data_IF_531896615048
#
_entry.id   IF_531896615048
#
_cell.length_a   1.000
_cell.length_b   1.000
_cell.length_c   1.000
_cell.angle_alpha   90.00
_cell.angle_beta   90.00
_cell.angle_gamma   90.00
#
_symmetry.space_group_name_H-M   'P 1'
#
loop_
_entity.id
_entity.type
_entity.pdbx_description
1 polymer ?
#
# COMPACT_ATOMS: atom_id res chain seq x y z
N UNK A 1 -5.42 51.43 -1.00
CA UNK A 1 -3.93 50.46 -1.34
C UNK A 1 -3.79 49.62 -1.98
N UNK A 2 -4.11 50.07 -3.46
CA UNK A 2 -3.69 48.69 -4.71
C UNK A 2 -2.56 48.37 -4.97
N UNK A 3 -1.68 49.21 -5.10
CA UNK A 3 -0.51 48.83 -5.93
C UNK A 3 0.11 47.82 -5.60
N UNK A 4 0.17 47.24 -3.80
CA UNK A 4 0.99 46.14 -2.89
C UNK A 4 0.51 44.51 -4.02
N UNK A 5 -1.05 44.31 -3.94
CA UNK A 5 -1.45 43.42 -4.11
C UNK A 5 -1.05 43.31 -6.14
N UNK A 6 -1.66 44.05 -6.72
CA UNK A 6 -1.07 44.19 -8.49
C UNK A 6 0.54 44.12 -8.55
N UNK A 7 1.71 44.80 -8.04
CA UNK A 7 3.23 44.28 -8.07
C UNK A 7 3.82 42.82 -7.73
N UNK A 8 3.06 42.66 -6.47
CA UNK A 8 2.81 40.71 -5.92
C UNK A 8 2.93 40.00 -7.32
N UNK A 9 1.37 40.30 -7.81
CA UNK A 9 1.30 39.23 -9.00
C UNK A 9 1.67 39.24 -9.98
N UNK A 10 2.01 40.43 -10.65
CA UNK A 10 3.00 41.01 -11.86
C UNK A 10 4.42 40.17 -11.80
N UNK A 11 4.90 40.57 -10.33
CA UNK A 11 5.93 39.89 -10.02
C UNK A 11 6.13 38.71 -9.94
N UNK A 12 5.11 37.64 -9.48
CA UNK A 12 4.74 36.02 -9.58
C UNK A 12 4.84 35.70 -11.11
N UNK A 13 4.22 36.29 -11.60
CA UNK A 13 3.90 36.03 -13.05
C UNK A 13 5.42 36.26 -14.22
N UNK A 14 6.42 37.04 -13.34
CA UNK A 14 7.93 36.81 -14.54
C UNK A 14 9.26 35.98 -13.45
N UNK A 15 8.68 35.81 -12.09
CA UNK A 15 9.65 35.07 -11.62
C UNK A 15 9.36 33.28 -11.98
N UNK A 16 8.17 33.09 -11.95
CA UNK A 16 7.52 31.73 -12.48
C UNK A 16 7.88 31.07 -13.82
N UNK A 17 7.82 31.57 -14.94
CA UNK A 17 8.84 31.36 -15.71
C UNK A 17 9.98 30.81 -15.86
N UNK A 18 10.84 31.83 -14.99
CA UNK A 18 12.34 31.78 -15.01
C UNK A 18 12.69 30.82 -13.90
N UNK A 19 12.24 30.55 -12.95
CA UNK A 19 12.65 29.46 -12.26
C UNK A 19 12.28 28.03 -12.78
N UNK A 20 11.18 28.09 -13.86
CA UNK A 20 10.63 26.60 -14.62
C UNK A 20 11.84 26.76 -15.48
N UNK A 21 12.89 26.86 -16.37
CA UNK A 21 13.75 27.20 -17.23
C UNK A 21 14.78 27.02 -16.16
N UNK A 22 15.55 27.61 -15.29
CA UNK A 22 16.12 26.99 -14.47
C UNK A 22 16.32 25.52 -13.92
N UNK A 23 15.11 25.21 -13.46
CA UNK A 23 14.77 23.96 -12.59
C UNK A 23 15.17 22.87 -14.01
N UNK A 24 14.06 23.25 -15.54
CA UNK A 24 14.30 21.99 -16.13
C UNK A 24 15.94 22.24 -17.11
N UNK A 25 16.73 23.10 -16.80
CA UNK A 25 18.08 23.07 -17.33
C UNK A 25 19.00 22.57 -16.68
N UNK A 26 18.60 22.13 -15.05
CA UNK A 26 19.35 21.53 -13.93
C UNK A 26 19.24 19.73 -14.11
N UNK A 27 17.84 20.01 -14.44
CA UNK A 27 16.94 18.39 -14.36
C UNK A 27 17.70 17.38 -15.78
N UNK A 28 17.91 19.07 -16.91
CA UNK A 28 18.94 17.83 -18.39
C UNK A 28 19.65 16.94 -17.39
N UNK A 29 20.14 18.31 -17.09
CA UNK A 29 22.42 17.89 -16.70
C UNK A 29 22.06 16.31 -15.86
N UNK A 30 21.33 16.31 -14.93
CA UNK A 30 21.33 15.06 -14.08
C UNK A 30 20.57 13.92 -14.58
N UNK A 31 19.76 14.08 -15.23
CA UNK A 31 20.05 13.04 -16.55
C UNK A 31 20.78 12.48 -17.39
N UNK A 32 21.35 13.14 -18.07
CA UNK A 32 22.36 13.11 -18.83
C UNK A 32 23.94 12.40 -17.50
N UNK A 33 23.73 12.82 -16.87
CA UNK A 33 24.95 12.55 -15.98
C UNK A 33 24.66 10.90 -15.10
N UNK A 34 23.36 10.67 -15.00
CA UNK A 34 22.83 9.17 -14.65
C UNK A 34 23.10 8.28 -15.95
N UNK A 35 22.93 9.21 -16.95
CA UNK A 35 23.04 7.83 -18.09
C UNK A 35 24.06 8.00 -18.58
N UNK A 36 25.67 8.77 -18.19
CA UNK A 36 27.08 8.02 -18.37
C UNK A 36 26.91 7.11 -17.41
N UNK A 37 26.74 7.52 -16.39
CA UNK A 37 27.19 6.21 -14.91
C UNK A 37 26.61 5.29 -15.17
N UNK A 38 25.37 4.77 -15.64
CA UNK A 38 24.70 3.63 -15.80
C UNK A 38 25.50 2.54 -17.33
N UNK A 39 26.17 3.57 -18.67
CA UNK A 39 26.79 3.05 -19.32
C UNK A 39 28.57 2.74 -19.04
N UNK A 40 28.64 3.55 -18.17
CA UNK A 40 30.55 3.10 -17.65
C UNK A 40 29.96 1.62 -16.56
N UNK A 41 29.01 2.19 -15.70
CA UNK A 41 28.54 0.36 -14.94
C UNK A 41 28.48 -0.65 -15.44
N UNK A 42 27.79 -0.02 -17.08
CA UNK A 42 27.22 -1.41 -18.08
C UNK A 42 28.79 -1.97 -18.48
N UNK A 43 29.17 -1.35 -18.79
CA UNK A 43 30.68 -1.39 -19.59
C UNK A 43 32.22 -2.01 -18.31
N UNK A 44 32.09 -1.72 -17.42
CA UNK A 44 32.71 -2.46 -16.58
C UNK A 44 32.07 -3.79 -16.18
N UNK A 45 30.88 -3.98 -16.22
CA UNK A 45 30.39 -5.47 -15.67
C UNK A 45 31.08 -6.19 -17.05
N UNK A 46 30.75 -5.76 -18.25
CA UNK A 46 31.10 -6.47 -19.07
C UNK A 46 32.51 -6.88 -19.46
N UNK A 47 33.48 -6.07 -19.30
CA UNK A 47 34.86 -6.41 -18.95
C UNK A 47 35.01 -7.51 -17.50
N UNK A 48 34.30 -7.51 -16.59
CA UNK A 48 34.57 -8.35 -15.73
C UNK A 48 34.30 -9.21 -15.86
N UNK A 49 32.71 -9.86 -16.58
CA UNK A 49 32.54 -11.11 -17.02
C UNK A 49 33.53 -11.91 -18.77
N UNK A 50 34.30 -10.86 -19.41
CA UNK A 50 35.02 -11.02 -20.13
C UNK A 50 36.19 -11.92 -19.42
N UNK A 51 37.17 -10.82 -18.62
CA UNK A 51 37.87 -11.30 -17.57
C UNK A 51 37.24 -12.81 -16.88
N UNK A 52 36.60 -12.80 -16.73
CA UNK A 52 36.49 -14.36 -16.23
C UNK A 52 36.23 -15.20 -17.18
N UNK A 53 35.37 -14.91 -18.56
CA UNK A 53 35.69 -16.15 -19.34
C UNK A 53 36.92 -16.62 -19.76
N UNK A 54 37.67 -15.54 -20.00
CA UNK A 54 39.31 -16.00 -20.90
C UNK A 54 40.13 -16.15 -19.40
N UNK A 55 40.19 -15.93 -17.88
CA UNK A 55 40.22 -17.15 -17.04
C UNK A 55 39.83 -18.06 -17.04
N UNK A 56 38.44 -18.91 -17.19
CA UNK A 56 38.14 -20.37 -17.00
C UNK A 56 38.67 -20.68 -18.60
N UNK A 57 38.85 -20.06 -19.30
CA UNK A 57 39.34 -20.96 -20.51
C UNK A 57 41.15 -21.22 -19.88
N UNK A 58 42.05 -20.07 -19.94
CA UNK A 58 43.49 -20.69 -19.11
C UNK A 58 43.31 -21.56 -18.29
N UNK A 59 42.04 -21.37 -17.21
CA UNK A 59 42.13 -22.57 -16.33
C UNK A 59 41.82 -24.20 -16.31
N UNK A 60 41.16 -24.32 -17.95
CA UNK A 60 41.25 -25.81 -18.79
C UNK A 60 42.70 -25.81 -19.98
N UNK A 61 43.39 -25.14 -20.37
CA UNK A 61 44.40 -24.85 -20.86
C UNK A 61 45.35 -25.86 -20.20
N UNK A 62 45.48 -25.59 -18.62
CA UNK A 62 46.50 -25.86 -18.36
C UNK A 62 45.91 -27.60 -17.40
N UNK A 63 44.75 -27.91 -17.32
CA UNK A 63 44.67 -29.03 -17.16
C UNK A 63 45.14 -30.16 -17.98
N UNK A 64 45.19 -29.85 -19.16
CA UNK A 64 45.43 -31.06 -20.45
C UNK A 64 46.68 -31.08 -20.78
N UNK A 65 47.66 -32.23 -20.22
CA UNK A 65 49.28 -31.84 -20.41
C UNK A 65 49.04 -33.57 -20.82
N UNK A 66 50.27 -33.53 -22.16
CA UNK A 66 49.96 -35.23 -22.52
C UNK A 66 50.45 -36.46 -21.84
N UNK A 67 49.41 -37.54 -21.64
CA UNK A 67 50.10 -38.76 -21.25
C UNK A 67 50.91 -39.90 -22.25
N UNK A 68 52.38 -40.01 -21.42
CA UNK A 68 53.09 -41.33 -22.17
C UNK A 68 53.03 -42.29 -22.29
N UNK A 69 53.64 -43.46 -22.60
CA UNK A 69 52.90 -44.33 -22.71
C UNK A 69 54.07 -45.38 -21.40
N UNK A 70 53.34 -46.58 -21.09
CA UNK A 70 54.04 -47.26 -20.43
C UNK A 70 54.49 -48.84 -21.25
N UNK A 71 56.14 -49.38 -20.89
CA UNK A 71 56.40 -50.18 -21.66
C UNK A 71 56.79 -51.37 -20.80
N UNK A 72 57.57 -52.50 -20.79
CA UNK A 72 58.47 -53.45 -20.23
C UNK A 72 59.82 -53.34 -19.84
N UNK A 73 60.46 -54.24 -18.79
CA UNK A 73 60.57 -55.70 -18.42
C UNK A 73 60.86 -55.65 -17.07
N UNK A 74 61.02 -57.03 -16.38
CA UNK A 74 61.52 -57.15 -15.19
C UNK A 74 63.16 -57.94 -15.09
N UNK A 75 63.40 -58.90 -14.41
CA UNK A 75 63.28 -59.18 -12.84
C UNK A 75 64.45 -59.45 -11.93
N UNK A 76 64.38 -60.06 -10.47
CA UNK A 76 65.09 -61.49 -10.57
C UNK A 76 64.92 -62.51 -9.61
N UNK A 77 64.72 -63.80 -9.94
CA UNK A 77 65.04 -65.13 -9.30
C UNK A 77 64.32 -65.81 -8.01
N UNK A 78 63.82 -66.91 -7.87
CA UNK A 78 63.15 -67.88 -7.09
C UNK A 78 64.46 -68.76 -6.93
N UNK A 79 64.49 -69.91 -5.54
CA UNK A 79 63.54 -70.80 -5.46
C UNK A 79 62.90 -71.08 -4.20
N UNK A 80 62.08 -72.43 -3.65
CA UNK A 80 62.41 -73.61 -3.79
C UNK A 80 61.12 -74.80 -3.15
N UNK A 81 60.98 -75.51 -3.22
CA UNK A 81 59.79 -76.41 -2.28
C UNK A 81 60.63 -77.80 -1.58
N UNK A 82 59.74 -78.41 -0.43
CA UNK A 82 58.96 -79.56 -1.23
C UNK A 82 57.62 -79.79 -0.20
N UNK A 83 56.70 -81.00 -0.34
CA UNK A 83 55.24 -81.23 0.41
C UNK A 83 55.32 -82.57 1.42
N UNK A 84 54.84 -83.15 1.95
CA UNK A 84 53.32 -83.27 2.24
C UNK A 84 52.68 -83.09 3.37
N UNK A 85 52.29 -83.91 3.98
CA UNK A 85 50.62 -85.08 3.45
C UNK A 85 49.48 -84.69 4.08
N UNK A 86 48.32 -84.90 3.31
CA UNK A 86 47.13 -85.56 3.42
C UNK A 86 46.10 -85.72 4.43
N UNK A 87 45.07 -86.34 4.73
CA UNK A 87 43.46 -85.92 4.52
C UNK A 87 42.36 -86.37 5.81
N UNK A 88 41.03 -86.49 5.88
CA UNK A 88 39.87 -86.83 4.83
C UNK A 88 38.76 -86.40 4.81
N UNK A 89 37.53 -86.10 4.01
CA UNK A 89 35.59 -85.88 4.34
C UNK A 89 35.56 -87.19 5.50
N UNK A 90 34.24 -86.69 5.79
CA UNK A 90 32.82 -87.03 4.83
C UNK A 90 32.16 -86.30 5.11
N UNK A 91 30.56 -86.15 3.59
CA UNK A 91 30.22 -87.02 2.97
C UNK A 91 28.98 -86.19 2.66
N UNK A 92 28.64 -86.56 1.25
CA UNK A 92 27.21 -86.21 0.78
C UNK A 92 26.81 -87.18 -0.52
N UNK A 93 25.04 -87.53 -0.09
CA UNK A 93 24.54 -88.58 -1.44
C UNK A 93 23.57 -87.47 -2.40
N UNK A 94 24.25 -88.06 -3.38
CA UNK A 94 23.52 -88.28 -4.81
C UNK A 94 22.00 -88.11 -5.05
N UNK A 95 22.56 -87.42 -6.27
CA UNK A 95 21.44 -87.34 -7.23
C UNK A 95 20.66 -88.39 -8.37
N UNK A 96 20.46 -88.79 -9.14
CA UNK A 96 18.78 -87.86 -9.83
C UNK A 96 18.16 -88.83 -10.60
N UNK A 97 16.28 -87.99 -11.19
CA UNK A 97 15.53 -88.88 -11.95
C UNK A 97 14.85 -88.05 -13.16
N UNK A 98 14.77 -87.48 -14.22
CA UNK A 98 13.49 -87.64 -14.85
C UNK A 98 12.71 -86.52 -14.34
N UNK A 99 12.66 -85.39 -15.87
CA UNK A 99 11.80 -85.51 -17.11
C UNK A 99 12.58 -84.79 -18.27
N UNK A 100 11.75 -84.77 -19.27
CA UNK A 100 12.84 -84.64 -20.82
C UNK A 100 11.94 -83.46 -21.54
N UNK A 101 11.84 -82.57 -22.02
CA UNK A 101 11.65 -81.65 -23.37
C UNK A 101 12.65 -80.52 -23.92
N UNK A 102 11.96 -80.01 -25.06
CA UNK A 102 13.30 -79.42 -25.65
C UNK A 102 12.51 -77.94 -26.52
N UNK A 103 12.90 -76.92 -26.75
CA UNK A 103 13.27 -75.73 -27.39
C UNK A 103 12.51 -75.42 -29.04
N UNK A 104 12.21 -74.40 -29.39
CA UNK A 104 12.65 -73.15 -28.94
C UNK A 104 11.34 -72.22 -29.27
N UNK A 105 11.52 -70.93 -29.93
CA UNK A 105 12.18 -70.07 -30.70
C UNK A 105 12.33 -68.57 -30.45
N UNK A 106 11.96 -67.24 -31.24
CA UNK A 106 13.10 -66.29 -30.28
C UNK A 106 12.24 -64.68 -30.41
N UNK A 107 12.82 -63.80 -30.36
CA UNK A 107 12.83 -62.13 -30.28
C UNK A 107 11.76 -61.81 -30.97
N UNK A 108 11.58 -60.60 -30.85
CA UNK A 108 12.38 -58.88 -30.20
C UNK A 108 11.44 -58.29 -29.34
N UNK A 109 12.22 -56.86 -29.03
CA UNK A 109 11.57 -56.09 -27.62
C UNK A 109 11.09 -54.62 -28.34
N UNK A 110 10.61 -54.25 -27.39
CA UNK A 110 10.27 -53.15 -27.12
C UNK A 110 9.38 -52.48 -25.49
N UNK A 111 9.69 -51.47 -25.24
CA UNK A 111 9.40 -50.81 -23.55
C UNK A 111 9.47 -51.33 -22.53
N UNK A 112 10.02 -51.22 -21.53
CA UNK A 112 10.54 -50.30 -20.65
C UNK A 112 9.14 -49.34 -19.71
N UNK A 113 9.59 -49.87 -18.83
CA UNK A 113 8.74 -48.38 -17.63
C UNK A 113 7.48 -48.48 -17.47
N UNK A 114 7.50 -49.39 -16.03
CA UNK A 114 6.35 -49.76 -15.21
C UNK A 114 6.69 -50.05 -14.11
N UNK A 115 7.66 -49.95 -13.37
CA UNK A 115 8.00 -50.23 -11.84
C UNK A 115 7.30 -49.01 -11.07
N UNK A 116 6.15 -48.98 -10.25
CA UNK A 116 5.60 -48.04 -9.90
C UNK A 116 5.90 -47.51 -8.53
N UNK A 117 6.96 -46.58 -8.73
CA UNK A 117 6.96 -45.53 -7.18
C UNK A 117 5.13 -45.31 -6.64
N UNK A 118 5.05 -45.76 -5.55
CA UNK A 118 3.74 -44.96 -4.76
C UNK A 118 4.15 -43.90 -3.88
N UNK A 119 4.59 -42.82 -4.80
CA UNK A 119 4.23 -41.24 -4.49
C UNK A 119 2.86 -41.13 -3.55
N UNK A 120 2.84 -40.97 -2.02
CA UNK A 120 2.37 -40.38 -1.41
C UNK A 120 1.46 -39.08 -1.89
N UNK A 121 0.61 -39.44 -2.47
CA UNK A 121 -0.63 -38.53 -2.92
C UNK A 121 -1.27 -37.49 -1.63
N UNK A 122 -0.66 -36.63 -1.14
CA UNK A 122 -1.47 -35.74 -0.05
C UNK A 122 -2.82 -35.63 -0.58
N UNK A 123 -4.22 -35.67 -0.04
CA UNK A 123 -5.31 -34.89 -0.72
C UNK A 123 -5.25 -33.87 -1.09
N UNK A 124 -5.28 -33.22 -2.41
CA UNK A 124 -5.53 -31.94 -2.91
C UNK A 124 -6.66 -31.41 -1.74
N UNK A 125 -6.54 -30.73 -0.92
CA UNK A 125 -7.50 -29.92 -0.16
C UNK A 125 -8.84 -29.59 -0.86
N UNK A 126 -9.63 -30.25 -0.60
CA UNK A 126 -11.13 -29.58 -1.60
C UNK A 126 -11.64 -28.49 -1.26
N UNK A 127 -11.52 -27.80 -2.20
CA UNK A 127 -12.54 -26.08 -1.18
C UNK A 127 -13.39 -26.07 -1.20
N UNK A 128 -13.90 -26.03 0.20
CA UNK A 128 -14.85 -26.49 1.22
C UNK A 128 -16.52 -26.53 0.32
N UNK A 129 -17.32 -27.26 0.08
CA UNK A 129 -18.52 -26.23 -0.96
C UNK A 129 -19.36 -25.83 -0.21
N UNK A 130 -19.92 -24.61 -1.24
CA UNK A 130 -21.02 -23.95 -0.12
C UNK A 130 -21.61 -24.65 0.64
N UNK A 131 -22.29 -25.87 0.18
CA UNK A 131 -23.25 -26.43 1.24
C UNK A 131 -22.24 -27.25 2.47
N UNK A 132 -21.20 -27.54 2.42
CA UNK A 132 -20.33 -27.30 3.71
C UNK A 132 -20.43 -26.49 4.50
N UNK A 133 -19.80 -25.29 3.98
CA UNK A 133 -19.95 -23.92 4.39
C UNK A 133 -21.11 -23.45 5.39
N UNK A 134 -21.99 -23.52 4.92
CA UNK A 134 -23.54 -23.53 5.36
C UNK A 134 -23.76 -24.27 6.56
N UNK A 135 -23.68 -25.44 6.08
CA UNK A 135 -23.54 -26.57 7.19
C UNK A 135 -22.71 -26.28 8.27
N UNK A 136 -21.81 -25.78 8.32
CA UNK A 136 -20.57 -25.65 9.38
C UNK A 136 -20.27 -24.09 9.44
N UNK A 137 -21.29 -23.31 9.11
CA UNK A 137 -21.02 -22.06 9.81
C UNK A 137 -22.16 -20.98 9.26
N UNK A 138 -23.22 -21.46 8.38
CA UNK A 138 -24.40 -21.14 8.09
C UNK A 138 -25.59 -20.69 9.42
N UNK A 139 -25.70 -21.48 9.78
CA UNK A 139 -26.30 -21.61 11.16
C UNK A 139 -25.56 -20.61 12.08
N UNK A 140 -24.32 -20.33 12.19
CA UNK A 140 -24.22 -19.37 13.31
C UNK A 140 -23.93 -17.74 12.56
N UNK A 141 -24.01 -17.58 11.48
CA UNK A 141 -24.07 -16.31 10.79
C UNK A 141 -25.78 -16.47 10.43
N UNK A 142 -27.03 -17.04 10.35
CA UNK A 142 -28.15 -16.74 10.72
C UNK A 142 -28.02 -16.41 11.97
N UNK A 143 -27.82 -17.09 12.93
CA UNK A 143 -28.11 -16.37 13.96
C UNK A 143 -27.13 -14.98 14.81
N UNK A 144 -26.13 -15.18 14.20
CA UNK A 144 -25.24 -13.61 14.53
C UNK A 144 -26.22 -12.91 13.59
N UNK A 145 -26.71 -13.07 12.15
CA UNK A 145 -27.31 -11.96 11.92
C UNK A 145 -28.38 -11.52 12.14
N UNK A 146 -29.58 -12.53 12.45
CA UNK A 146 -30.49 -12.11 13.29
C UNK A 146 -30.47 -11.91 14.98
N UNK A 147 -29.62 -12.13 15.40
CA UNK A 147 -29.34 -11.21 16.75
C UNK A 147 -28.99 -9.62 16.95
N UNK A 148 -28.13 -9.67 15.15
CA UNK A 148 -27.65 -8.04 15.69
C UNK A 148 -28.98 -7.58 14.87
N UNK A 149 -29.57 -8.07 14.09
CA UNK A 149 -30.88 -7.47 13.42
C UNK A 149 -32.07 -6.86 14.60
N UNK A 150 -31.92 -8.00 15.53
CA UNK A 150 -33.12 -7.83 16.99
C UNK A 150 -32.55 -6.83 17.63
N UNK A 151 -31.05 -6.77 17.72
CA UNK A 151 -30.54 -5.18 18.66
C UNK A 151 -30.48 -3.96 18.34
N UNK A 152 -30.85 -3.71 16.38
CA UNK A 152 -31.05 -2.90 15.66
C UNK A 152 -32.68 -2.69 16.29
N UNK A 153 -33.65 -3.35 16.05
CA UNK A 153 -34.83 -3.61 16.36
C UNK A 153 -35.18 -2.96 17.34
N UNK A 154 -34.34 -3.46 18.86
CA UNK A 154 -34.60 -3.19 20.02
C UNK A 154 -34.63 -1.76 20.38
N UNK A 155 -33.24 -1.26 19.52
CA UNK A 155 -32.54 0.21 19.79
C UNK A 155 -33.71 1.30 19.14
N UNK A 156 -34.48 0.77 17.90
CA UNK A 156 -35.32 1.26 16.78
C UNK A 156 -36.69 1.49 17.78
N UNK A 157 -36.73 0.49 18.67
CA UNK A 157 -38.25 0.53 19.81
C UNK A 157 -37.94 1.35 20.61
N UNK A 158 -36.82 1.16 21.22
CA UNK A 158 -36.85 1.92 22.38
C UNK A 158 -36.56 3.34 21.69
N UNK A 159 -36.55 4.14 20.81
CA UNK A 159 -36.46 5.39 20.66
C UNK A 159 -37.61 5.68 19.75
N UNK A 160 -38.43 4.76 19.33
CA UNK A 160 -39.97 5.13 19.35
C UNK A 160 -40.79 5.03 20.50
N UNK A 161 -40.27 4.32 21.15
CA UNK A 161 -41.02 4.41 22.75
C UNK A 161 -40.44 5.83 23.55
N UNK A 162 -39.76 6.64 23.07
CA UNK A 162 -39.05 7.52 23.45
C UNK A 162 -37.63 6.93 25.14
N UNK A 163 -38.21 5.74 25.22
CA UNK A 163 -36.83 5.54 26.47
C UNK A 163 -35.81 6.33 26.16
N UNK A 164 -35.04 6.50 24.70
CA UNK A 164 -33.62 6.84 24.93
C UNK A 164 -34.11 7.79 24.13
N UNK A 165 -33.57 9.28 24.88
CA UNK A 165 -33.30 10.55 24.28
C UNK A 165 -32.55 10.82 23.31
N UNK A 166 -32.72 11.93 22.64
CA UNK A 166 -31.77 12.23 21.76
C UNK A 166 -30.01 12.12 22.28
N UNK A 167 -29.94 13.31 23.60
CA UNK A 167 -28.25 13.29 24.15
C UNK A 167 -28.25 11.85 24.06
N UNK A 168 -28.84 10.89 25.28
CA UNK A 168 -28.29 9.65 25.52
C UNK A 168 -27.65 9.11 24.11
N UNK A 169 -28.76 8.87 22.70
CA UNK A 169 -28.36 8.34 22.01
C UNK A 169 -26.92 8.98 21.17
N UNK A 170 -26.56 10.31 21.32
CA UNK A 170 -25.75 10.83 20.82
C UNK A 170 -24.26 10.26 21.47
N UNK A 171 -24.68 10.43 23.15
CA UNK A 171 -23.09 10.23 24.13
C UNK A 171 -23.01 9.01 23.51
N UNK A 172 -23.76 7.49 23.58
CA UNK A 172 -23.80 6.47 23.42
C UNK A 172 -22.75 5.96 22.03
N UNK A 173 -23.26 6.84 20.64
CA UNK A 173 -22.43 6.54 19.81
C UNK A 173 -21.26 7.12 19.96
N UNK A 174 -21.25 8.34 20.28
CA UNK A 174 -19.74 9.09 20.42
C UNK A 174 -18.97 8.31 21.37
N UNK A 175 -19.51 7.51 22.59
CA UNK A 175 -18.33 6.72 23.37
C UNK A 175 -18.30 5.35 22.91
N UNK A 176 -19.57 4.53 22.03
CA UNK A 176 -19.06 3.54 21.43
C UNK A 176 -17.81 4.13 19.92
N UNK A 177 -17.90 4.91 19.76
CA UNK A 177 -16.93 5.68 18.60
C UNK A 177 -15.92 5.53 19.23
N UNK A 178 -15.88 6.53 20.66
CA UNK A 178 -14.16 6.59 21.05
C UNK A 178 -13.64 4.73 21.55
N UNK A 179 -15.23 4.26 22.34
CA UNK A 179 -14.24 3.09 22.92
C UNK A 179 -13.59 2.05 21.48
N UNK A 180 -14.43 1.97 20.21
CA UNK A 180 -13.58 1.68 19.17
C UNK A 180 -12.14 1.99 18.51
N UNK A 181 -11.94 3.36 18.74
CA UNK A 181 -10.51 4.15 18.27
C UNK A 181 -9.67 3.32 19.04
N UNK A 182 -9.84 3.44 20.73
CA UNK A 182 -8.85 3.08 22.03
C UNK A 182 -8.87 1.42 21.97
N UNK A 183 -9.98 0.95 21.49
CA UNK A 183 -9.68 -0.87 20.86
C UNK A 183 -9.09 -1.04 20.19
N UNK A 184 -8.93 -0.16 18.83
CA UNK A 184 -7.96 -0.67 17.72
C UNK A 184 -6.73 -0.26 18.30
N UNK A 185 -6.62 0.97 18.65
CA UNK A 185 -5.01 1.63 19.31
C UNK A 185 -4.61 0.41 20.17
N UNK A 186 -5.22 -0.45 21.40
CA UNK A 186 -5.10 -1.08 22.68
C UNK A 186 -4.85 -2.20 21.68
N UNK A 187 -5.69 -3.10 20.35
CA UNK A 187 -5.14 -4.02 19.92
C UNK A 187 -4.02 -4.08 19.21
N UNK A 188 -3.39 -2.92 18.35
CA UNK A 188 -2.17 -2.53 17.85
C UNK A 188 -1.08 -2.88 18.88
N UNK A 189 -1.41 -2.48 19.80
CA UNK A 189 -0.17 -2.47 21.13
C UNK A 189 0.01 -4.03 21.67
N UNK A 190 -0.59 -5.06 21.46
CA UNK A 190 -0.81 -6.14 21.73
C UNK A 190 0.60 -7.41 21.34
N UNK A 191 1.91 -7.34 21.86
CA UNK A 191 2.18 -8.19 21.06
C UNK A 191 1.89 -9.62 20.45
N UNK A 192 1.31 -10.44 20.63
CA UNK A 192 0.76 -11.51 20.13
C UNK A 192 -0.20 -11.06 18.07
N UNK A 193 -0.48 -9.83 18.11
CA UNK A 193 -0.91 -8.99 16.95
C UNK A 193 0.03 -8.65 15.72
N UNK A 194 1.16 -8.25 16.61
CA UNK A 194 2.39 -8.43 15.60
C UNK A 194 3.23 -9.42 15.29
N UNK A 195 3.06 -10.29 15.99
CA UNK A 195 3.10 -11.59 15.56
C UNK A 195 2.49 -12.10 14.66
N UNK A 196 1.39 -12.08 14.19
CA UNK A 196 0.11 -12.24 13.35
C UNK A 196 0.27 -11.15 12.03
N UNK A 197 0.74 -10.06 12.47
CA UNK A 197 0.99 -9.06 11.29
C UNK A 197 2.17 -9.32 10.83
N UNK A 198 3.03 -9.90 11.17
CA UNK A 198 4.52 -10.51 10.69
C UNK A 198 4.62 -11.52 9.34
N UNK A 199 2.91 -12.13 9.68
CA UNK A 199 2.50 -13.41 8.50
C UNK A 199 1.66 -13.16 7.88
N UNK A 200 1.26 -11.92 8.11
CA UNK A 200 0.19 -10.87 7.13
C UNK A 200 -0.65 -9.59 7.51
N UNK A 201 -1.12 -9.06 6.38
CA UNK A 201 -1.55 -7.50 6.65
C UNK A 201 -2.42 -7.94 7.46
N UNK A 202 -2.59 -6.96 8.86
CA UNK A 202 -3.62 -7.36 10.04
C UNK A 202 -4.90 -5.91 9.43
N UNK A 203 -5.46 -6.23 9.23
CA UNK A 203 -6.54 -4.67 8.69
C UNK A 203 -7.06 -4.89 9.68
N UNK A 204 -7.24 -5.62 10.63
CA UNK A 204 -8.34 -5.34 11.69
C UNK A 204 -8.18 -4.33 12.99
N UNK A 205 -6.91 -3.63 13.44
CA UNK A 205 -6.75 -2.94 14.24
C UNK A 205 -7.19 -1.07 13.93
N UNK A 206 -6.70 -0.77 12.37
CA UNK A 206 -7.12 0.14 11.28
C UNK A 206 -8.60 0.03 11.27
N UNK A 207 -9.30 -0.63 10.71
CA UNK A 207 -10.41 -1.23 10.47
C UNK A 207 -11.58 -0.61 11.63
N UNK A 208 -10.83 -1.19 12.91
CA UNK A 208 -11.64 -0.56 14.36
C UNK A 208 -11.88 0.89 14.31
N UNK A 209 -10.41 1.11 14.61
CA UNK A 209 -10.26 2.41 14.32
C UNK A 209 -11.22 3.56 13.57
N UNK A 210 -11.22 2.91 12.23
CA UNK A 210 -11.77 3.68 10.81
C UNK A 210 -13.38 4.06 11.65
N UNK A 211 -13.89 2.43 11.79
CA UNK A 211 -15.31 2.55 11.96
C UNK A 211 -15.78 3.30 13.40
N UNK A 212 -14.59 3.31 14.49
CA UNK A 212 -14.67 3.97 15.66
C UNK A 212 -14.95 5.75 15.47
N UNK A 213 -13.93 6.21 14.46
CA UNK A 213 -13.80 7.64 13.60
C UNK A 213 -15.31 7.93 12.72
N UNK A 214 -15.20 7.16 11.96
CA UNK A 214 -16.70 7.33 11.35
C UNK A 214 -18.13 7.58 12.50
N UNK A 215 -18.27 6.32 13.35
CA UNK A 215 -19.57 6.67 14.51
C UNK A 215 -18.64 7.75 15.27
N UNK A 216 -18.27 8.68 15.39
CA UNK A 216 -17.38 9.84 16.48
C UNK A 216 -18.55 10.50 15.73
N UNK A 217 -17.61 10.80 14.44
CA UNK A 217 -18.36 12.06 13.51
C UNK A 217 -19.50 12.15 13.13
N UNK A 218 -19.90 10.72 12.67
CA UNK A 218 -21.67 10.06 12.79
C UNK A 218 -22.66 10.99 14.18
N UNK A 219 -21.99 10.83 14.96
CA UNK A 219 -22.66 10.83 16.33
C UNK A 219 -22.36 12.51 16.69
N UNK A 220 -21.21 13.22 16.22
CA UNK A 220 -21.04 14.68 16.27
C UNK A 220 -22.35 15.63 15.35
N UNK A 221 -22.32 14.75 13.82
CA UNK A 221 -23.26 15.18 12.99
C UNK A 221 -24.34 15.02 13.43
N UNK A 222 -25.06 13.58 13.99
CA UNK A 222 -26.22 14.05 14.24
C UNK A 222 -26.75 14.79 15.70
N UNK A 223 -25.85 14.73 16.66
CA UNK A 223 -26.19 16.26 17.62
C UNK A 223 -25.86 17.30 16.80
N UNK A 224 -25.94 17.33 16.05
CA UNK A 224 -26.09 18.98 15.60
C UNK A 224 -27.37 18.82 14.30
N UNK A 225 -27.34 18.21 12.81
CA UNK A 225 -28.09 18.25 12.00
C UNK A 225 -29.26 17.22 11.61
N UNK A 226 -29.52 16.44 13.21
CA UNK A 226 -30.48 15.89 13.11
C UNK A 226 -31.59 15.76 14.81
N UNK A 227 -31.30 17.02 15.42
CA UNK A 227 -31.35 17.28 17.13
C UNK A 227 -31.24 18.24 17.52
N UNK A 228 -30.23 19.41 17.09
CA UNK A 228 -30.39 20.59 17.03
C UNK A 228 -29.46 20.94 18.48
N UNK A 229 -28.88 20.00 19.53
CA UNK A 229 -28.32 19.65 20.16
C UNK A 229 -26.93 20.37 20.54
N UNK A 230 -26.33 20.60 19.43
CA UNK A 230 -25.01 21.64 19.20
C UNK A 230 -25.30 22.83 18.65
N UNK A 231 -24.58 23.65 19.03
CA UNK A 231 -24.46 24.80 18.11
C UNK A 231 -23.61 24.61 16.96
N UNK A 232 -24.06 25.21 15.96
CA UNK A 232 -22.79 25.07 14.73
C UNK A 232 -21.49 25.12 14.89
N UNK A 233 -20.64 26.08 15.47
CA UNK A 233 -19.66 26.68 16.32
C UNK A 233 -18.95 25.46 16.76
N UNK A 234 -19.77 24.68 17.91
CA UNK A 234 -19.06 23.77 18.71
C UNK A 234 -19.16 22.37 17.58
N UNK A 235 -20.29 22.03 16.73
CA UNK A 235 -20.34 21.01 16.04
C UNK A 235 -19.12 21.31 15.19
N UNK A 236 -18.74 22.13 14.37
CA UNK A 236 -18.03 22.18 13.31
C UNK A 236 -16.45 22.06 13.92
N UNK A 237 -15.92 22.45 15.19
CA UNK A 237 -15.14 22.77 16.24
C UNK A 237 -14.35 20.58 16.24
N UNK A 238 -15.71 20.15 16.85
CA UNK A 238 -15.81 18.62 16.90
C UNK A 238 -15.21 18.05 15.76
N UNK A 239 -16.36 17.90 14.63
CA UNK A 239 -16.05 17.28 13.48
C UNK A 239 -14.70 17.81 12.92
N UNK A 240 -14.00 19.09 12.92
CA UNK A 240 -12.52 19.61 12.74
C UNK A 240 -11.58 18.67 13.55
N UNK A 241 -11.39 18.48 14.68
CA UNK A 241 -10.61 17.70 15.94
C UNK A 241 -10.94 16.02 15.24
N UNK A 242 -12.36 16.00 15.22
CA UNK A 242 -11.83 14.28 15.02
C UNK A 242 -10.98 14.27 13.67
N UNK A 243 -11.23 15.18 12.47
CA UNK A 243 -10.47 14.62 11.44
C UNK A 243 -8.97 15.16 11.80
N UNK A 244 -8.53 15.84 12.54
CA UNK A 244 -6.99 16.18 12.98
C UNK A 244 -6.51 15.43 13.65
N UNK A 245 -7.69 14.23 14.86
CA UNK A 245 -6.81 13.45 15.56
C UNK A 245 -6.71 12.18 14.34
N UNK A 246 -7.49 11.86 13.16
CA UNK A 246 -7.80 10.88 12.22
C UNK A 246 -6.21 10.79 11.69
N UNK A 247 -5.66 12.20 11.19
CA UNK A 247 -4.77 12.91 10.78
C UNK A 247 -3.16 12.18 11.64
N UNK A 248 -3.55 12.44 13.01
CA UNK A 248 -2.58 11.80 13.65
C UNK A 248 -2.29 10.00 13.99
N UNK A 249 -3.63 9.75 14.32
CA UNK A 249 -3.83 8.19 14.43
C UNK A 249 -3.63 7.43 12.71
N UNK A 250 -3.65 7.97 11.72
CA UNK A 250 -3.30 7.61 10.47
C UNK A 250 -1.33 7.56 10.28
N UNK A 251 -0.81 8.29 11.03
CA UNK A 251 0.47 7.96 11.38
C UNK A 251 1.03 6.96 12.12
N UNK A 252 -0.02 6.38 13.01
CA UNK A 252 0.24 4.81 13.83
C UNK A 252 -0.63 3.55 13.14
N UNK A 253 -1.01 3.85 12.26
CA UNK A 253 -2.30 2.92 11.60
C UNK A 253 -2.38 2.81 10.50
N UNK A 254 -1.71 3.70 9.49
CA UNK A 254 -1.64 3.55 7.99
C UNK A 254 -2.58 4.42 6.91
N UNK A 255 -2.82 4.09 6.13
CA UNK A 255 -3.24 5.33 5.13
C UNK A 255 -5.11 5.41 5.13
N UNK A 256 -5.64 4.41 5.01
CA UNK A 256 -6.93 4.29 5.44
C UNK A 256 -7.42 5.57 6.36
N UNK A 257 -7.07 5.42 7.31
CA UNK A 257 -7.51 6.29 8.36
C UNK A 257 -7.68 8.01 7.95
N UNK A 258 -6.18 8.27 6.88
CA UNK A 258 -6.08 9.78 6.60
C UNK A 258 -6.63 9.49 5.30
N UNK A 259 -7.67 8.79 4.99
CA UNK A 259 -8.47 9.63 3.72
C UNK A 259 -9.82 9.27 4.70
N UNK A 260 -10.19 9.24 5.68
CA UNK A 260 -11.41 8.95 6.58
C UNK A 260 -11.29 10.24 6.96
N UNK A 261 -10.18 10.76 7.45
CA UNK A 261 -9.92 12.03 8.01
C UNK A 261 -9.97 13.32 7.26
N UNK A 262 -9.57 13.14 5.55
CA UNK A 262 -9.57 14.46 4.38
C UNK A 262 -10.96 14.25 3.62
N UNK A 263 -11.82 13.08 4.11
CA UNK A 263 -12.90 13.10 3.74
C UNK A 263 -14.01 13.84 4.95
N UNK A 264 -13.80 13.51 5.67
CA UNK A 264 -14.43 13.71 7.09
C UNK A 264 -14.27 15.59 6.95
N UNK A 265 -12.91 15.61 6.88
CA UNK A 265 -12.69 17.22 7.16
C UNK A 265 -13.24 18.20 5.87
N UNK A 266 -13.26 17.54 4.73
CA UNK A 266 -13.56 17.99 3.62
C UNK A 266 -15.26 18.38 3.59
N UNK A 267 -15.71 17.05 4.18
CA UNK A 267 -17.39 17.46 4.64
C UNK A 267 -17.31 18.18 5.44
N UNK A 268 -16.62 18.73 6.58
CA UNK A 268 -17.68 19.34 7.72
C UNK A 268 -18.20 20.78 7.06
N UNK A 269 -17.75 21.50 6.40
CA UNK A 269 -18.28 22.78 5.94
C UNK A 269 -19.25 22.52 5.27
N UNK A 270 -19.28 21.41 4.77
CA UNK A 270 -21.00 21.50 4.28
C UNK A 270 -22.09 20.16 4.90
N UNK A 271 -21.34 19.63 5.86
CA UNK A 271 -22.49 19.30 7.01
C UNK A 271 -22.91 20.36 8.16
N UNK A 272 -22.05 21.30 8.21
CA UNK A 272 -22.81 22.77 8.93
C UNK A 272 -22.66 23.82 8.47
N UNK A 273 -23.95 24.02 8.20
CA UNK A 273 -24.38 25.11 7.29
C UNK A 273 -24.59 26.04 8.46
N UNK A 274 -23.78 27.38 8.87
CA UNK A 274 -24.08 28.61 9.39
C UNK A 274 -25.36 29.55 8.92
N UNK A 275 -26.01 29.59 7.96
CA UNK A 275 -27.01 30.16 7.59
C UNK A 275 -26.34 31.62 6.70
N UNK A 276 -25.03 32.07 7.05
CA UNK A 276 -24.63 33.44 6.48
C UNK A 276 -23.38 32.82 5.96
N UNK A 277 -23.03 32.74 4.54
CA UNK A 277 -21.41 32.39 4.13
C UNK A 277 -20.50 33.42 4.50
N UNK A 278 -19.65 32.81 4.79
CA UNK A 278 -18.59 32.96 5.70
C UNK A 278 -16.95 32.47 5.06
N UNK A 279 -16.44 33.59 4.60
CA UNK A 279 -15.45 33.12 3.84
C UNK A 279 -14.18 32.98 4.60
N UNK A 280 -14.13 34.04 5.44
CA UNK A 280 -12.85 34.03 5.98
C UNK A 280 -12.21 32.38 7.31
N UNK A 281 -13.70 32.23 8.01
CA UNK A 281 -13.47 30.80 8.77
C UNK A 281 -13.31 29.55 7.40
N UNK A 282 -13.99 29.69 6.13
CA UNK A 282 -13.83 28.25 5.79
C UNK A 282 -12.51 28.01 5.16
N UNK A 283 -12.22 29.50 4.14
CA UNK A 283 -11.10 29.34 3.69
C UNK A 283 -9.85 28.90 4.24
N UNK A 284 -9.92 29.97 5.60
CA UNK A 284 -8.77 29.52 6.35
C UNK A 284 -8.96 28.04 7.19
N UNK A 285 -9.82 27.23 7.34
CA UNK A 285 -9.96 25.96 7.57
C UNK A 285 -9.46 24.85 6.45
N UNK A 286 -9.88 25.66 5.59
CA UNK A 286 -9.37 24.51 4.14
C UNK A 286 -8.16 24.51 4.08
N UNK A 287 -6.99 25.84 4.33
CA UNK A 287 -5.88 25.64 4.32
C UNK A 287 -5.26 24.82 5.95
N UNK A 288 -5.94 24.86 6.76
CA UNK A 288 -5.32 23.76 8.04
C UNK A 288 -5.17 22.47 7.76
N UNK A 289 -6.38 22.58 6.75
CA UNK A 289 -6.87 20.73 6.81
C UNK A 289 -5.98 20.54 5.54
N UNK A 290 -5.77 21.20 4.72
CA UNK A 290 -4.85 20.84 3.87
C UNK A 290 -3.46 20.82 4.25
N UNK A 291 -2.97 21.42 4.81
CA UNK A 291 -1.71 21.66 5.45
C UNK A 291 -1.40 20.67 6.33
N UNK A 292 -1.92 20.49 7.22
CA UNK A 292 -2.11 18.82 8.09
C UNK A 292 -2.36 17.70 7.06
N UNK A 293 -2.86 17.25 6.19
CA UNK A 293 -2.60 16.31 5.52
C UNK A 293 -1.27 16.09 4.42
N UNK A 294 -1.10 17.40 4.20
CA UNK A 294 0.06 17.31 3.25
C UNK A 294 1.60 17.19 4.21
N UNK A 295 1.53 17.61 5.73
CA UNK A 295 2.30 17.20 6.04
C UNK A 295 2.52 15.66 7.28
N UNK A 296 1.21 14.81 6.44
CA UNK A 296 1.28 13.54 6.67
C UNK A 296 2.05 13.44 5.29
N UNK A 297 1.97 13.67 3.83
CA UNK A 297 2.22 13.57 2.83
C UNK A 297 4.13 13.36 2.48
N UNK A 298 4.27 14.14 3.92
CA UNK A 298 5.60 14.82 4.32
C UNK A 298 6.48 13.65 5.12
N UNK A 299 5.99 13.18 5.85
CA UNK A 299 6.21 12.35 6.87
C UNK A 299 6.24 10.61 6.21
N UNK A 300 5.04 10.15 5.42
CA UNK A 300 4.56 9.19 4.78
C UNK A 300 4.78 8.72 3.35
N UNK A 301 5.23 9.70 2.47
CA UNK A 301 5.24 9.69 1.35
C UNK A 301 4.09 8.85 0.36
N UNK A 302 2.78 9.01 1.06
CA UNK A 302 1.76 8.87 0.21
C UNK A 302 1.21 10.04 -0.83
N UNK A 303 2.12 10.16 -1.74
CA UNK A 303 1.67 11.46 -2.66
C UNK A 303 0.57 11.45 -3.63
N UNK A 304 -0.55 10.27 -3.67
CA UNK A 304 -1.72 10.34 -3.70
C UNK A 304 -2.33 10.04 -2.97
N UNK A 305 -2.44 10.77 -1.66
CA UNK A 305 -3.26 11.53 -0.57
C UNK A 305 -3.03 13.25 -0.88
N UNK A 306 -1.77 13.66 -1.57
CA UNK A 306 -2.16 14.97 -2.10
C UNK A 306 -2.93 14.96 -2.40
N UNK A 307 -3.40 14.17 -3.99
CA UNK A 307 -3.75 14.59 -5.11
C UNK A 307 -5.51 14.23 -4.76
N UNK A 308 -5.90 14.02 -3.69
CA UNK A 308 -6.76 14.16 -2.87
C UNK A 308 -7.13 15.15 -2.08
N UNK A 309 -6.23 15.60 -1.70
CA UNK A 309 -5.78 16.77 -0.74
C UNK A 309 -6.64 18.26 -2.10
N UNK A 310 -5.80 17.83 -2.61
CA UNK A 310 -5.56 18.72 -3.99
C UNK A 310 -7.06 18.63 -4.54
N UNK A 311 -8.19 17.97 -4.69
CA UNK A 311 -9.12 17.20 -5.22
C UNK A 311 -9.79 18.40 -4.38
N UNK A 312 -9.95 17.89 -3.31
CA UNK A 312 -10.77 19.09 -1.93
C UNK A 312 -10.73 20.10 -1.93
N UNK A 313 -9.11 20.40 -1.75
CA UNK A 313 -9.14 22.18 -2.16
C UNK A 313 -9.19 22.87 -3.11
N UNK A 314 -9.43 22.34 -4.28
CA UNK A 314 -9.96 22.85 -5.35
C UNK A 314 -11.32 22.60 -5.45
N UNK A 315 -11.90 21.57 -4.95
CA UNK A 315 -13.67 21.37 -5.23
C UNK A 315 -14.30 22.31 -4.58
N UNK A 316 -13.84 23.18 -3.45
CA UNK A 316 -14.12 24.03 -2.78
C UNK A 316 -14.40 25.30 -3.44
N UNK A 317 -13.26 25.86 -3.46
CA UNK A 317 -13.92 26.90 -4.50
C UNK A 317 -14.70 27.04 -5.54
N UNK A 318 -14.76 25.66 -6.66
CA UNK A 318 -15.63 25.68 -7.67
C UNK A 318 -16.49 26.03 -6.96
N UNK A 319 -17.18 25.19 -6.21
CA UNK A 319 -18.60 24.97 -5.46
C UNK A 319 -19.04 26.59 -5.02
N UNK A 320 -17.70 27.62 -4.45
CA UNK A 320 -18.11 28.57 -3.73
C UNK A 320 -18.51 29.48 -5.16
N UNK A 321 -17.78 29.62 -6.65
CA UNK A 321 -17.96 30.13 -7.40
C UNK A 321 -19.38 30.16 -8.00
N UNK A 322 -19.65 28.56 -8.07
CA UNK A 322 -21.11 27.90 -8.65
C UNK A 322 -22.37 28.60 -7.88
N UNK A 323 -22.12 29.17 -6.35
CA UNK A 323 -23.57 28.97 -5.70
C UNK A 323 -23.55 30.15 -5.27
N UNK A 324 -22.97 30.42 -4.20
CA UNK A 324 -22.79 32.07 -3.34
C UNK A 324 -21.91 32.69 -3.32
N UNK A 325 -20.87 32.64 -4.68
CA UNK A 325 -19.87 33.75 -4.75
C UNK A 325 -20.19 35.62 -4.83
N UNK A 326 -19.78 36.49 -4.03
CA UNK A 326 -20.06 37.78 -4.78
C UNK A 326 -18.45 37.99 -4.81
N UNK A 327 -18.19 40.07 -4.80
CA UNK A 327 -16.91 40.49 -5.14
C UNK A 327 -16.38 40.97 -3.47
N UNK A 328 -16.97 40.14 -2.65
CA UNK A 328 -16.86 40.97 -1.33
C UNK A 328 -15.50 39.54 -1.20
N UNK A 329 -15.88 38.31 -1.45
CA UNK A 329 -15.20 37.08 -1.24
C UNK A 329 -13.58 37.19 -2.02
N UNK A 330 -14.20 37.73 -3.04
CA UNK A 330 -12.23 37.51 -3.90
C UNK A 330 -11.37 37.74 -3.42
N UNK A 331 -10.77 38.40 -1.79
CA UNK A 331 -9.42 38.76 -0.83
C UNK A 331 -9.51 37.51 -0.40
N UNK A 332 -10.29 36.88 0.72
CA UNK A 332 -10.55 35.48 0.77
C UNK A 332 -9.66 34.48 -0.17
N UNK A 333 -10.44 34.39 -1.03
CA UNK A 333 -10.02 33.33 -2.38
C UNK A 333 -9.22 33.64 -2.74
N UNK A 334 -8.57 34.81 -3.48
CA UNK A 334 -7.36 34.99 -3.81
C UNK A 334 -6.35 34.99 -2.56
N UNK A 335 -6.08 35.04 -1.84
CA UNK A 335 -5.18 34.83 -0.75
C UNK A 335 -5.10 33.12 -0.21
N UNK A 336 -6.64 32.53 -0.16
CA UNK A 336 -6.36 31.17 -0.14
C UNK A 336 -5.80 30.08 -1.16
N UNK A 337 -6.01 31.02 -3.00
CA UNK A 337 -5.04 30.19 -3.85
C UNK A 337 -3.72 30.16 -4.11
N UNK A 338 -3.20 31.34 -3.56
CA UNK A 338 -2.12 31.81 -3.08
C UNK A 338 -1.16 30.97 -2.19
N UNK A 339 -1.91 31.13 -0.94
CA UNK A 339 -1.12 30.09 0.29
C UNK A 339 -1.35 28.82 0.06
N UNK A 340 -2.17 28.51 -0.97
CA UNK A 340 -2.34 26.46 -1.38
C UNK A 340 -1.08 26.28 -2.27
N UNK A 341 -1.04 27.04 -3.46
CA UNK A 341 -0.06 27.07 -4.39
C UNK A 341 1.28 27.19 -3.60
N UNK A 342 1.92 28.08 -2.28
CA UNK A 342 2.80 27.71 -1.48
C UNK A 342 2.56 26.25 -0.82
N UNK A 343 1.79 25.67 -0.22
CA UNK A 343 1.61 24.60 0.69
C UNK A 343 1.79 23.51 -0.43
N UNK A 344 1.94 23.52 -1.73
CA UNK A 344 1.84 22.46 -2.70
C UNK A 344 3.38 22.27 -3.11
N UNK A 345 3.63 24.05 -3.46
CA UNK A 345 5.14 23.90 -3.96
C UNK A 345 6.08 23.59 -2.97
N UNK A 346 5.69 24.07 -1.66
CA UNK A 346 6.86 23.59 -0.58
C UNK A 346 6.66 21.90 -0.20
N UNK A 347 5.67 21.04 -0.35
CA UNK A 347 6.15 20.11 -0.19
C UNK A 347 6.60 19.11 -1.04
N UNK A 348 6.80 19.71 -2.41
CA UNK A 348 8.14 19.32 -3.61
C UNK A 348 9.75 18.54 -2.70
N UNK A 349 9.64 19.61 -1.95
CA UNK A 349 11.11 19.57 -0.83
C UNK A 349 11.02 18.54 -0.03
N UNK A 350 10.27 17.74 0.25
CA UNK A 350 10.53 16.46 1.05
C UNK A 350 11.39 15.46 0.67
N UNK A 351 12.54 14.74 1.46
CA UNK A 351 13.20 13.69 1.25
C UNK A 351 12.28 12.46 0.47
N UNK A 352 13.52 12.27 -0.74
CA UNK A 352 12.38 11.25 -1.45
C UNK A 352 12.45 9.92 -0.80
N UNK A 353 11.33 9.30 -0.66
CA UNK A 353 11.62 8.47 0.04
C UNK A 353 11.37 6.93 -0.11
N UNK A 354 12.15 5.74 0.27
CA UNK A 354 12.52 4.72 -0.33
C UNK A 354 11.57 4.09 -0.80
N UNK A 355 10.83 3.27 -1.94
CA UNK A 355 10.04 2.74 -2.66
C UNK A 355 9.87 1.15 -1.93
N UNK A 356 8.88 1.13 -0.73
CA UNK A 356 9.31 0.20 -0.09
C UNK A 356 7.58 -0.34 -1.01
N UNK A 357 7.25 -1.77 -1.24
CA UNK A 357 6.06 -1.81 -2.16
C UNK A 357 5.02 -2.53 -1.32
N UNK A 358 4.25 -2.06 -0.76
CA UNK A 358 3.07 -2.60 -0.45
C UNK A 358 2.42 -2.70 -1.27
N UNK A 359 1.52 -3.94 -1.65
CA UNK A 359 1.31 -4.51 -2.57
C UNK A 359 -0.03 -3.91 -3.17
N UNK A 360 -0.62 -3.03 -3.04
CA UNK A 360 -2.10 -2.25 -3.63
C UNK A 360 -1.60 -0.82 -4.83
N UNK A 361 -0.24 -1.15 -4.84
CA UNK A 361 0.28 0.34 -5.57
C UNK A 361 0.09 0.88 -6.87
N UNK A 362 -0.27 -0.81 -7.70
CA UNK A 362 -0.09 -0.83 -9.20
C UNK A 362 -1.32 0.34 -9.68
N UNK A 363 -2.80 0.72 -9.02
CA UNK A 363 -3.42 1.43 -9.76
C UNK A 363 -2.94 2.86 -9.71
N UNK A 364 -2.13 3.26 -8.46
CA UNK A 364 -1.85 4.71 -8.21
C UNK A 364 -0.68 5.07 -8.35
N UNK A 365 0.36 4.41 -9.22
CA UNK A 365 1.97 4.07 -9.85
C UNK A 365 2.21 5.60 -10.33
N UNK A 366 1.13 6.07 -11.35
CA UNK A 366 2.03 7.54 -12.03
C UNK A 366 1.44 8.38 -11.23
N UNK A 367 0.14 8.51 -10.25
CA UNK A 367 -0.10 10.01 -9.48
C UNK A 367 1.13 9.41 -8.48
N UNK A 368 2.30 8.61 -8.30
CA UNK A 368 3.43 8.95 -7.29
C UNK A 368 4.48 9.38 -7.64
N UNK A 369 4.36 10.46 -8.52
CA UNK A 369 5.42 11.59 -8.84
C UNK A 369 5.34 13.23 -8.03
N UNK A 370 5.71 13.55 -7.60
CA UNK A 370 5.86 14.86 -7.18
C UNK A 370 6.06 15.83 -7.68
N UNK A 371 6.66 15.47 -9.41
CA UNK A 371 6.86 16.18 -10.05
C UNK A 371 5.32 16.71 -10.64
N UNK A 372 4.32 15.78 -10.99
CA UNK A 372 2.78 15.65 -11.48
C UNK A 372 2.01 16.36 -10.81
N UNK A 373 2.11 16.31 -9.42
CA UNK A 373 1.62 17.09 -8.35
C UNK A 373 1.60 18.32 -8.41
N UNK A 374 2.44 18.85 -9.00
CA UNK A 374 3.33 20.06 -8.71
C UNK A 374 2.87 20.74 -10.06
N UNK A 375 2.58 20.42 -11.20
CA UNK A 375 2.23 20.75 -12.45
C UNK A 375 0.12 20.74 -12.23
N UNK A 376 -0.01 19.67 -11.96
CA UNK A 376 -1.62 19.61 -11.30
C UNK A 376 -2.28 20.70 -10.53
N UNK A 377 -1.21 21.01 -9.31
CA UNK A 377 -1.80 22.04 -8.22
C UNK A 377 -1.79 23.56 -9.13
N UNK A 378 -0.56 23.47 -9.57
CA UNK A 378 0.01 24.94 -10.59
C UNK A 378 -1.29 25.37 -11.72
N UNK A 379 -1.88 23.99 -12.29
CA UNK A 379 -3.14 24.30 -13.36
C UNK A 379 -4.37 24.12 -12.36
N UNK A 380 -4.62 23.78 -11.40
CA UNK A 380 -5.72 23.71 -10.76
C UNK A 380 -6.43 25.41 -10.34
N UNK A 381 -5.45 26.00 -9.85
CA UNK A 381 -4.96 26.98 -9.47
C UNK A 381 -5.40 28.01 -10.20
N UNK A 382 -4.45 28.05 -11.33
CA UNK A 382 -4.44 28.62 -12.64
C UNK A 382 -6.13 28.86 -13.24
N UNK A 383 -6.53 27.69 -13.34
CA UNK A 383 -7.83 27.84 -13.37
C UNK A 383 -8.65 28.68 -12.46
N UNK A 384 -8.14 28.38 -11.26
CA UNK A 384 -8.95 28.89 -9.85
C UNK A 384 -9.06 30.70 -9.89
N UNK A 385 -7.98 30.59 -10.30
CA UNK A 385 -7.71 32.79 -10.70
C UNK A 385 -7.82 33.11 -11.89
N UNK A 386 -7.97 32.25 -13.12
CA UNK A 386 -8.64 32.92 -14.21
C UNK A 386 -10.27 32.77 -14.07
N UNK A 387 -10.96 32.03 -13.10
CA UNK A 387 -12.58 31.85 -12.86
C UNK A 387 -12.27 33.15 -12.03
N UNK A 388 -11.77 33.85 -10.95
CA UNK A 388 -11.76 34.72 -9.94
C UNK A 388 -11.74 35.71 -10.77
N UNK A 389 -10.80 36.14 -11.71
CA UNK A 389 -10.42 37.39 -12.17
C UNK A 389 -11.88 37.92 -13.31
N UNK A 390 -12.50 36.49 -13.67
CA UNK A 390 -13.33 36.86 -14.43
C UNK A 390 -14.70 36.93 -13.89
N UNK A 391 -14.84 36.71 -12.45
CA UNK A 391 -16.05 36.62 -11.72
C UNK A 391 -16.22 38.11 -10.88
N UNK A 392 -14.77 38.33 -10.80
CA UNK A 392 -14.99 39.99 -10.21
C UNK A 392 -15.22 41.06 -10.81
N UNK A 393 -15.23 40.89 -11.87
CA UNK A 393 -15.44 42.23 -13.05
C UNK A 393 -14.55 43.28 -13.12
N UNK A 394 -13.51 42.27 -13.40
CA UNK A 394 -12.14 43.69 -13.92
C UNK A 394 -11.90 43.46 -15.36
N UNK A 395 -13.02 43.87 -16.30
CA UNK A 395 -13.29 43.46 -17.68
C UNK A 395 -14.13 44.72 -18.17
#
# INVERSE_FOLDING_TARGET
>A
MEILPISLLALYLLIAPALGIAAFSWSRRHRDEIARLRRQVQGLTLQIDDLRTAGAGAARERGEAPQAPREEAPPPAAPEAPEPPEPPKPAAPSEPARERAAAPPPRPAAAAAAAGTQAVRQPAAARPGLEQWLASRGLAWLGGGTMALAGVFLVKYSIERGWIGPVVRVSLGFVFGLALVLGGEWLRRRPLQRAIAAIGPNYLPPALTAAGLFAAFASVYAAYGLYDLLPAFVAFALLAAIAFAAFGLALLQGPLIAVLGLLGGFATPLLVSTGTPLPWPLFGYLLVLAAGSLAIVRVTAWWWLAWGTLAGAALWPLLWFAGIFSTGDAVPLGIYLVLLSALFLGVRYGRGASVELVTWKYWFAPLALPEQLAWGAAAAVSVLVFILVRTDGYG
#
